data_IF_704035680926
#
_entry.id   IF_704035680926
#
_cell.length_a   1.000
_cell.length_b   1.000
_cell.length_c   1.000
_cell.angle_alpha   90.00
_cell.angle_beta   90.00
_cell.angle_gamma   90.00
#
_symmetry.space_group_name_H-M   'P 1'
#
loop_
_entity.id
_entity.type
_entity.pdbx_description
1 polymer ?
#
# COMPACT_ATOMS: atom_id res chain seq x y z
N UNK A 1 -20.27 -3.80 61.37
CA UNK A 1 -19.54 -2.51 61.32
C UNK A 1 -18.59 -2.80 60.31
N UNK A 2 -19.13 -2.37 58.89
CA UNK A 2 -17.86 -2.94 57.47
C UNK A 2 -17.83 -1.50 57.06
N UNK A 3 -16.75 -1.02 57.22
CA UNK A 3 -16.03 0.14 56.27
C UNK A 3 -15.29 -0.46 54.95
N UNK A 4 -16.30 -0.51 53.85
CA UNK A 4 -15.24 -0.88 52.75
C UNK A 4 -14.27 0.03 52.45
N UNK A 5 -13.36 0.11 52.31
CA UNK A 5 -12.03 1.34 51.76
C UNK A 5 -12.66 1.18 50.30
N UNK A 6 -13.08 2.17 49.79
CA UNK A 6 -12.38 2.65 48.86
C UNK A 6 -11.38 3.51 48.03
N UNK A 7 -10.80 2.47 48.24
CA UNK A 7 -9.13 2.52 47.34
C UNK A 7 -9.88 3.37 45.98
N UNK A 8 -9.41 5.00 45.97
CA UNK A 8 -9.12 5.83 44.91
C UNK A 8 -8.66 5.23 43.89
N UNK A 9 -8.49 4.21 43.39
CA UNK A 9 -8.24 3.78 41.69
C UNK A 9 -8.18 5.03 40.72
N UNK A 10 -7.14 5.95 40.93
CA UNK A 10 -7.30 7.15 39.98
C UNK A 10 -6.93 6.27 38.59
N UNK A 11 -7.99 6.61 37.73
CA UNK A 11 -8.37 5.98 36.23
C UNK A 11 -6.48 5.98 35.84
N UNK A 12 -6.15 4.34 35.60
CA UNK A 12 -5.10 5.09 33.89
C UNK A 12 -4.96 6.04 33.30
N UNK A 13 -3.71 6.94 33.34
CA UNK A 13 -3.57 7.73 32.53
C UNK A 13 -3.89 7.47 30.83
N UNK A 14 -4.69 7.51 30.32
CA UNK A 14 -4.70 7.08 28.77
C UNK A 14 -4.22 8.35 28.27
N UNK A 15 -3.09 7.10 27.72
CA UNK A 15 -2.67 7.71 26.32
C UNK A 15 -3.12 9.39 25.37
N UNK A 16 -2.59 10.29 25.84
CA UNK A 16 -3.12 11.36 25.14
C UNK A 16 -2.87 10.99 23.47
N UNK A 17 -3.68 11.49 22.89
CA UNK A 17 -3.87 10.68 21.59
C UNK A 17 -2.38 11.50 20.95
N UNK A 18 -1.68 11.60 20.51
CA UNK A 18 -0.30 12.24 20.48
C UNK A 18 -0.26 11.89 18.89
N UNK A 19 -0.60 12.80 18.39
CA UNK A 19 -0.70 13.04 16.98
C UNK A 19 0.34 12.14 16.09
N UNK A 20 -0.10 11.27 15.57
CA UNK A 20 0.91 10.04 15.09
C UNK A 20 2.02 10.00 14.73
N UNK A 21 2.98 9.90 15.49
CA UNK A 21 4.31 10.60 14.67
C UNK A 21 4.53 10.31 13.30
N UNK A 22 4.95 11.44 12.57
CA UNK A 22 5.32 11.46 11.21
C UNK A 22 5.59 10.83 11.04
N UNK A 23 5.23 10.15 9.69
CA UNK A 23 5.72 8.61 9.33
C UNK A 23 6.86 8.76 8.52
N UNK A 24 8.11 8.27 9.29
CA UNK A 24 9.59 8.36 8.06
C UNK A 24 9.57 8.15 7.11
N UNK A 25 8.29 7.05 6.83
CA UNK A 25 8.09 6.42 5.38
C UNK A 25 7.02 6.68 4.78
N UNK A 26 6.74 7.46 4.04
CA UNK A 26 5.00 7.16 3.02
C UNK A 26 4.97 6.95 2.20
N UNK A 27 3.92 5.76 1.60
CA UNK A 27 3.55 5.69 0.49
C UNK A 27 2.38 6.25 -0.30
N UNK A 28 2.22 7.08 -1.20
CA UNK A 28 0.90 7.64 -2.04
C UNK A 28 0.73 6.95 -3.36
N UNK A 29 -0.42 6.01 -3.38
CA UNK A 29 -0.94 5.53 -4.90
C UNK A 29 -1.74 6.52 -5.90
N UNK A 30 -1.03 6.69 -6.48
CA UNK A 30 -1.44 7.85 -7.69
C UNK A 30 -2.24 7.13 -8.94
N UNK A 31 -3.74 6.56 -9.60
CA UNK A 31 -3.44 6.13 -10.53
C UNK A 31 -4.17 7.05 -11.98
N UNK A 32 -3.21 6.98 -13.30
CA UNK A 32 -3.21 7.68 -14.23
C UNK A 32 -3.82 6.89 -15.20
N UNK A 33 -4.72 6.52 -15.65
CA UNK A 33 -5.55 5.67 -16.63
C UNK A 33 -4.96 4.00 -16.32
N UNK A 34 -4.28 3.84 -17.17
CA UNK A 34 -3.89 1.97 -17.12
C UNK A 34 -2.84 2.03 -16.19
N UNK A 35 -2.10 3.49 -15.44
CA UNK A 35 -1.26 3.20 -15.44
C UNK A 35 -1.13 3.29 -13.87
N UNK A 36 -0.70 2.80 -12.73
CA UNK A 36 -0.78 2.93 -11.49
C UNK A 36 0.86 2.94 -10.87
N UNK A 37 1.13 4.48 -10.33
CA UNK A 37 2.07 4.76 -9.65
C UNK A 37 1.99 4.64 -8.25
N UNK A 38 3.39 4.06 -7.67
CA UNK A 38 3.48 4.18 -6.29
C UNK A 38 4.61 4.83 -5.87
N UNK A 39 4.60 6.30 -5.07
CA UNK A 39 5.57 6.90 -4.87
C UNK A 39 5.59 6.39 -3.43
N UNK A 40 6.64 5.88 -3.02
CA UNK A 40 7.24 5.94 -1.73
C UNK A 40 7.99 7.22 -1.24
N UNK A 41 8.04 8.02 -0.38
CA UNK A 41 8.87 9.15 0.26
C UNK A 41 9.49 8.93 1.43
N UNK A 42 10.81 8.74 1.49
CA UNK A 42 11.67 9.23 2.75
C UNK A 42 11.93 10.31 3.27
N UNK A 43 11.19 10.59 4.35
CA UNK A 43 12.09 11.96 5.69
C UNK A 43 13.31 11.65 5.45
N UNK A 44 14.37 12.88 6.16
CA UNK A 44 15.60 12.68 6.52
C UNK A 44 15.39 12.01 7.72
N UNK A 45 16.17 10.81 7.86
CA UNK A 45 16.42 10.23 9.13
C UNK A 45 15.94 8.89 8.88
N UNK A 46 15.34 8.94 7.88
CA UNK A 46 14.23 7.37 7.81
C UNK A 46 15.40 6.50 7.47
N UNK A 47 15.19 5.25 8.24
CA UNK A 47 16.30 3.69 8.24
C UNK A 47 16.11 3.00 6.83
N UNK A 48 16.88 1.68 6.64
CA UNK A 48 16.71 0.74 6.03
C UNK A 48 15.30 -0.28 6.68
N UNK A 49 14.85 0.09 8.48
CA UNK A 49 13.54 -0.90 8.40
C UNK A 49 12.64 0.34 8.47
N UNK A 50 12.30 1.77 7.87
CA UNK A 50 11.73 2.61 7.55
C UNK A 50 10.78 2.25 6.31
N UNK A 51 12.47 1.88 5.11
CA UNK A 51 11.84 1.78 3.66
C UNK A 51 11.40 0.31 3.91
N UNK A 52 11.71 -0.45 4.30
CA UNK A 52 11.21 -1.74 4.53
C UNK A 52 9.96 -2.46 4.45
N UNK A 53 9.43 -1.51 5.94
CA UNK A 53 8.11 -1.25 6.60
C UNK A 53 7.24 -0.44 5.31
N UNK A 54 7.47 0.52 4.33
CA UNK A 54 6.63 1.17 3.73
C UNK A 54 6.87 0.36 2.38
N UNK A 55 7.98 -0.37 1.96
CA UNK A 55 8.20 -1.53 0.77
C UNK A 55 6.82 -2.32 0.92
N UNK A 56 6.25 -2.70 2.13
CA UNK A 56 5.47 -3.50 2.33
C UNK A 56 4.05 -3.56 1.57
N UNK A 57 3.50 -1.76 1.32
CA UNK A 57 2.47 -1.28 0.81
C UNK A 57 2.71 -1.19 -0.71
N UNK A 58 4.34 -1.60 -1.25
CA UNK A 58 4.11 -1.59 -2.59
C UNK A 58 3.82 -2.88 -3.51
N UNK A 59 3.04 -2.67 -4.28
CA UNK A 59 2.89 -4.12 -5.00
C UNK A 59 3.53 -4.60 -5.57
N UNK A 60 4.34 -5.87 -5.50
CA UNK A 60 5.09 -6.89 -5.86
C UNK A 60 5.12 -6.74 -7.60
N UNK A 61 4.25 -6.58 -8.26
CA UNK A 61 4.17 -6.07 -9.60
C UNK A 61 4.61 -5.20 -9.68
N UNK A 62 4.97 -4.16 -9.06
CA UNK A 62 5.51 -2.46 -9.71
C UNK A 62 7.21 -2.73 -9.53
N UNK A 63 7.65 -1.91 -11.01
CA UNK A 63 8.65 -1.84 -10.62
C UNK A 63 9.48 0.11 -10.43
N UNK A 64 10.48 -0.48 -9.70
CA UNK A 64 11.34 1.07 -9.64
C UNK A 64 11.31 1.84 -11.05
N UNK A 65 10.88 3.03 -11.40
CA UNK A 65 10.96 3.66 -12.93
C UNK A 65 11.69 5.18 -12.84
N UNK A 66 11.74 5.58 -11.17
CA UNK A 66 12.43 6.39 -11.32
C UNK A 66 13.11 6.73 -9.93
N UNK A 67 13.96 7.91 -8.95
CA UNK A 67 14.18 8.18 -7.99
C UNK A 67 14.82 9.78 -8.14
N UNK A 68 14.25 9.92 -6.99
CA UNK A 68 14.61 11.41 -6.96
C UNK A 68 15.28 11.79 -5.30
N UNK A 69 15.87 12.82 -5.53
CA UNK A 69 16.96 12.94 -4.00
C UNK A 69 17.09 14.50 -3.68
N UNK A 70 16.63 15.13 -2.62
CA UNK A 70 17.02 16.44 -2.81
C UNK A 70 16.98 16.25 -0.79
N UNK A 71 16.15 17.07 0.20
CA UNK A 71 15.74 16.69 1.21
C UNK A 71 15.54 15.43 2.06
N UNK A 72 14.65 15.03 0.98
CA UNK A 72 13.76 13.73 1.13
C UNK A 72 14.00 12.63 -0.45
N UNK A 73 13.86 11.67 0.13
CA UNK A 73 14.46 10.62 -1.22
C UNK A 73 12.86 9.96 -1.65
N UNK A 74 12.46 10.47 -3.03
CA UNK A 74 11.24 9.61 -2.93
C UNK A 74 11.67 8.19 -4.26
N UNK A 75 10.94 7.17 -3.86
CA UNK A 75 11.24 6.23 -4.88
C UNK A 75 9.49 6.08 -5.59
N UNK A 76 10.00 5.77 -6.97
CA UNK A 76 8.86 5.68 -8.16
C UNK A 76 8.66 4.43 -8.65
N UNK A 77 7.49 4.08 -8.01
CA UNK A 77 7.42 2.43 -8.78
C UNK A 77 6.23 2.71 -9.89
N UNK A 78 6.06 2.00 -10.92
CA UNK A 78 4.97 2.15 -11.45
C UNK A 78 4.40 0.29 -12.25
N UNK A 79 3.11 0.05 -11.99
CA UNK A 79 2.44 -0.85 -11.91
C UNK A 79 1.44 -0.38 -13.44
N UNK A 80 1.50 -1.84 -14.79
CA UNK A 80 0.48 -1.16 -15.76
C UNK A 80 -0.76 -2.71 -15.23
N UNK A 81 -1.76 -1.60 -15.09
CA UNK A 81 -2.95 -2.34 -14.57
C UNK A 81 -3.54 -3.16 -15.53
N UNK A 82 -3.52 -4.26 -15.45
CA UNK A 82 -4.04 -5.86 -16.49
C UNK A 82 -5.48 -5.82 -16.55
N UNK A 83 -5.74 -4.92 -16.37
CA UNK A 83 -6.88 -4.81 -17.08
C UNK A 83 -7.63 -4.36 -18.56
N UNK A 84 -5.75 -4.21 -19.29
CA UNK A 84 -5.69 -3.87 -20.54
C UNK A 84 -4.78 -5.32 -21.45
N UNK A 85 -4.32 -6.10 -20.38
CA UNK A 85 -3.54 -7.06 -21.06
C UNK A 85 -4.76 -8.29 -21.38
N UNK A 86 -4.84 -8.55 -22.85
CA UNK A 86 -5.25 -10.16 -23.20
C UNK A 86 -4.42 -11.16 -22.46
N UNK A 87 -5.04 -11.79 -21.85
CA UNK A 87 -4.67 -13.15 -21.03
C UNK A 87 -3.55 -13.71 -22.07
N UNK A 88 -2.52 -14.18 -22.10
CA UNK A 88 -1.83 -15.30 -23.34
C UNK A 88 -1.86 -16.63 -23.02
N UNK A 89 -3.12 -16.78 -23.33
CA UNK A 89 -3.53 -18.22 -23.22
C UNK A 89 -5.03 -18.54 -23.42
N UNK A 90 -5.96 -17.17 -23.63
CA UNK A 90 -7.20 -17.27 -23.80
C UNK A 90 -7.25 -17.56 -25.38
N UNK A 91 -7.11 -19.32 -25.42
CA UNK A 91 -7.72 -19.71 -27.05
C UNK A 91 -9.14 -19.31 -26.99
N UNK A 92 -9.57 -18.90 -28.08
CA UNK A 92 -10.96 -18.33 -28.31
C UNK A 92 -11.72 -20.14 -28.95
N UNK A 93 -11.88 -20.59 -27.85
CA UNK A 93 -12.43 -21.68 -28.42
C UNK A 93 -13.21 -22.16 -29.25
N UNK A 94 -13.11 -22.70 -30.38
CA UNK A 94 -14.16 -22.60 -31.80
C UNK A 94 -15.65 -22.61 -31.18
N UNK A 95 -16.00 -21.53 -31.29
CA UNK A 95 -17.86 -22.24 -31.18
C UNK A 95 -17.97 -23.63 -32.07
N UNK A 96 -18.55 -24.75 -31.63
CA UNK A 96 -19.06 -25.62 -32.52
C UNK A 96 -20.48 -25.32 -32.94
N UNK A 97 -20.76 -24.54 -33.47
CA UNK A 97 -21.89 -24.34 -34.35
C UNK A 97 -22.59 -25.39 -34.79
N UNK A 98 -23.10 -26.10 -34.35
CA UNK A 98 -24.12 -27.56 -34.22
C UNK A 98 -24.33 -27.58 -35.85
N UNK A 99 -24.43 -29.10 -36.51
CA UNK A 99 -25.17 -29.02 -37.76
C UNK A 99 -26.87 -28.64 -37.98
N UNK A 100 -27.15 -27.98 -38.73
CA UNK A 100 -28.48 -28.50 -38.98
C UNK A 100 -29.20 -29.41 -40.01
N UNK A 101 -29.68 -30.37 -39.40
CA UNK A 101 -30.19 -31.42 -40.35
C UNK A 101 -31.30 -30.57 -41.36
N UNK A 102 -30.84 -30.39 -42.41
CA UNK A 102 -31.91 -31.56 -43.68
C UNK A 102 -31.26 -32.00 -45.09
#
# INVERSE_FOLDING_TARGET
MNTVDNDDLLPEPRPITGGRPGSLAEVVTVHDGLVVRHELVLAPGATAADLTTAMILVPPTACLVSHHGDVDVALVFQEVSRDGRPEPGADPLPHRRGLPHR
#
